data_IF_838854460088
#
_entry.id   IF_838854460088
#
_cell.length_a   1.000
_cell.length_b   1.000
_cell.length_c   1.000
_cell.angle_alpha   90.00
_cell.angle_beta   90.00
_cell.angle_gamma   90.00
#
_symmetry.space_group_name_H-M   'P 1'
#
loop_
_entity.id
_entity.type
_entity.pdbx_description
1 polymer ?
#
# COMPACT_ATOMS: atom_id res chain seq x y z
N UNK A 1 -33.45 -20.27 -4.08
CA UNK A 1 -32.83 -20.00 -5.90
C UNK A 1 -31.33 -20.21 -5.75
N UNK A 2 -30.82 -21.10 -6.41
CA UNK A 2 -29.65 -21.67 -6.53
C UNK A 2 -29.21 -20.94 -7.53
N UNK A 3 -27.60 -21.19 -8.10
CA UNK A 3 -27.11 -20.71 -9.42
C UNK A 3 -25.92 -22.02 -9.13
N UNK A 4 -25.49 -22.26 -10.46
CA UNK A 4 -24.85 -22.98 -10.73
C UNK A 4 -23.14 -22.14 -11.08
N UNK A 5 -22.31 -22.49 -10.16
CA UNK A 5 -20.91 -22.22 -10.03
C UNK A 5 -20.07 -22.63 -11.60
N UNK A 6 -19.02 -22.04 -11.92
CA UNK A 6 -17.82 -22.20 -12.95
C UNK A 6 -17.52 -24.01 -12.76
N UNK A 7 -17.72 -24.27 -11.23
CA UNK A 7 -17.64 -25.71 -11.16
C UNK A 7 -18.07 -27.06 -11.13
N UNK A 8 -19.65 -26.20 -11.70
CA UNK A 8 -20.90 -27.18 -11.69
C UNK A 8 -22.03 -27.36 -10.41
N UNK A 9 -21.28 -26.77 -9.41
CA UNK A 9 -22.04 -26.91 -7.95
C UNK A 9 -23.25 -26.03 -7.67
N UNK A 10 -24.18 -26.21 -7.49
CA UNK A 10 -25.47 -25.49 -7.16
C UNK A 10 -25.15 -25.05 -5.59
N UNK A 11 -25.02 -23.29 -5.92
CA UNK A 11 -24.85 -22.66 -4.53
C UNK A 11 -26.52 -21.65 -4.13
N UNK A 12 -25.78 -21.49 -3.05
CA UNK A 12 -27.39 -20.43 -3.02
C UNK A 12 -27.04 -19.25 -3.03
N UNK A 13 -27.99 -18.20 -3.59
CA UNK A 13 -28.05 -17.18 -4.36
C UNK A 13 -27.94 -16.22 -3.21
N UNK A 14 -26.87 -15.99 -2.29
CA UNK A 14 -27.01 -15.33 -0.80
C UNK A 14 -27.51 -13.78 -0.89
N UNK A 15 -27.14 -13.16 -2.17
CA UNK A 15 -27.25 -11.56 -1.92
C UNK A 15 -28.77 -10.88 -2.64
N UNK A 16 -29.87 -12.44 -2.99
CA UNK A 16 -30.61 -12.17 -3.53
C UNK A 16 -31.97 -10.98 -2.43
N UNK A 17 -32.13 -11.03 -1.67
CA UNK A 17 -32.64 -10.54 -0.55
C UNK A 17 -32.10 -8.97 -0.48
N UNK A 18 -30.62 -9.02 -0.14
CA UNK A 18 -29.89 -7.51 -0.42
C UNK A 18 -30.43 -7.00 -1.59
N UNK A 19 -30.34 -7.46 -2.64
CA UNK A 19 -30.37 -6.84 -4.18
C UNK A 19 -32.17 -6.18 -4.56
N UNK A 20 -32.86 -7.26 -3.77
CA UNK A 20 -34.13 -6.72 -4.04
C UNK A 20 -34.77 -5.87 -2.96
N UNK A 21 -34.12 -5.74 -1.24
CA UNK A 21 -34.20 -4.64 -0.67
C UNK A 21 -33.63 -3.32 -1.39
N UNK A 22 -32.48 -3.53 -2.06
CA UNK A 22 -31.58 -2.14 -2.82
C UNK A 22 -32.56 -1.56 -4.05
N UNK A 23 -33.02 -2.57 -4.79
CA UNK A 23 -34.40 -2.10 -5.56
C UNK A 23 -35.70 -1.58 -4.87
N UNK A 24 -36.15 -2.21 -3.77
CA UNK A 24 -36.86 -1.61 -3.01
C UNK A 24 -36.56 -0.15 -2.70
N UNK A 25 -35.81 0.08 -2.20
CA UNK A 25 -34.93 1.13 -1.20
C UNK A 25 -35.18 2.33 -2.87
N UNK A 26 -34.18 2.21 -3.52
CA UNK A 26 -34.31 2.98 -4.92
C UNK A 26 -35.84 3.74 -5.62
N UNK A 27 -36.37 2.81 -5.68
CA UNK A 27 -37.76 3.26 -5.87
C UNK A 27 -38.83 4.15 -4.69
N UNK A 28 -38.13 3.68 -3.45
CA UNK A 28 -38.83 4.85 -2.39
C UNK A 28 -38.12 5.69 -2.40
N UNK A 29 -36.76 6.44 -2.70
CA UNK A 29 -36.24 7.49 -2.93
C UNK A 29 -36.41 7.75 -3.63
N UNK A 30 -36.51 7.90 -4.68
CA UNK A 30 -37.32 8.37 -5.85
C UNK A 30 -38.79 9.23 -5.45
N UNK A 31 -39.72 8.48 -4.84
CA UNK A 31 -41.13 8.91 -4.19
C UNK A 31 -40.81 9.19 -3.14
N UNK A 32 -39.85 9.64 -2.28
CA UNK A 32 -39.26 10.59 -1.29
C UNK A 32 -38.92 11.43 -1.55
N UNK A 33 -37.91 11.79 -2.82
CA UNK A 33 -37.82 12.89 -3.32
C UNK A 33 -38.40 13.85 -4.43
N UNK A 34 -39.71 12.78 -4.59
CA UNK A 34 -41.16 13.89 -5.14
C UNK A 34 -41.73 14.46 -4.39
N UNK A 35 -41.37 14.43 -3.40
CA UNK A 35 -42.60 15.20 -2.30
C UNK A 35 -41.78 16.33 -2.05
N UNK A 36 -40.63 16.34 -2.16
CA UNK A 36 -39.46 17.37 -2.04
C UNK A 36 -39.45 18.19 -3.43
N UNK A 37 -39.01 17.74 -4.65
CA UNK A 37 -39.20 18.29 -5.45
C UNK A 37 -39.90 17.59 -6.97
N UNK A 38 -40.70 18.43 -7.68
CA UNK A 38 -41.41 18.18 -8.29
C UNK A 38 -40.62 17.30 -9.71
N UNK A 39 -39.73 17.43 -9.85
CA UNK A 39 -38.89 17.23 -11.05
C UNK A 39 -38.74 15.49 -10.86
N UNK A 40 -38.94 14.96 -9.78
CA UNK A 40 -38.90 13.46 -9.50
C UNK A 40 -40.53 12.82 -9.95
N UNK A 41 -41.60 13.46 -10.19
CA UNK A 41 -43.06 13.36 -9.33
C UNK A 41 -42.96 12.32 -10.49
N UNK A 42 -42.74 12.80 -12.26
CA UNK A 42 -42.65 11.76 -13.28
C UNK A 42 -42.44 10.45 -13.34
N UNK A 43 -41.43 10.30 -12.35
CA UNK A 43 -40.62 9.11 -11.91
C UNK A 43 -40.72 8.35 -10.66
N UNK A 44 -42.16 9.00 -10.03
CA UNK A 44 -42.41 8.06 -8.83
C UNK A 44 -43.41 7.21 -8.64
N UNK A 45 -42.63 6.02 -9.83
CA UNK A 45 -43.78 4.59 -9.69
C UNK A 45 -43.60 3.69 -8.23
N UNK A 46 -44.53 2.97 -8.28
CA UNK A 46 -44.42 2.11 -7.53
C UNK A 46 -43.52 0.91 -7.69
N UNK A 47 -42.90 0.62 -6.57
CA UNK A 47 -41.82 -0.40 -6.32
C UNK A 47 -42.26 -1.98 -6.97
N UNK A 48 -41.43 -2.44 -7.86
CA UNK A 48 -41.74 -3.89 -8.37
C UNK A 48 -41.12 -5.31 -7.40
N UNK A 49 -41.00 -4.68 -5.99
CA UNK A 49 -40.69 -5.31 -4.92
C UNK A 49 -41.25 -5.19 -3.94
N UNK A 50 -42.16 -5.88 -3.77
CA UNK A 50 -43.38 -6.28 -2.48
C UNK A 50 -42.85 -6.14 -1.06
N UNK A 51 -43.65 -6.45 -0.02
CA UNK A 51 -43.04 -6.20 1.32
C UNK A 51 -42.74 -8.03 1.66
N UNK A 52 -43.19 -8.54 1.02
CA UNK A 52 -43.84 -9.82 1.18
C UNK A 52 -41.86 -10.50 0.34
N UNK A 53 -41.56 -9.89 -0.56
CA UNK A 53 -40.42 -10.12 -1.02
C UNK A 53 -39.13 -9.79 -0.26
N UNK A 54 -39.14 -9.57 0.74
CA UNK A 54 -38.26 -9.20 1.42
C UNK A 54 -38.19 -9.98 2.84
N UNK A 55 -39.32 -11.02 2.99
CA UNK A 55 -39.43 -12.44 3.90
C UNK A 55 -38.16 -12.80 4.33
N UNK A 56 -37.60 -12.77 5.18
CA UNK A 56 -36.57 -13.96 5.86
C UNK A 56 -35.26 -12.86 5.58
N UNK A 57 -35.31 -11.61 5.10
CA UNK A 57 -33.78 -10.72 5.26
C UNK A 57 -33.21 -10.96 7.07
N UNK A 58 -34.36 -10.31 7.75
CA UNK A 58 -33.93 -10.42 9.23
C UNK A 58 -33.10 -11.64 9.74
N UNK A 59 -33.44 -12.87 9.21
CA UNK A 59 -33.07 -14.32 9.47
C UNK A 59 -31.65 -14.03 8.57
N UNK A 60 -31.51 -13.97 7.19
CA UNK A 60 -30.45 -13.82 6.87
C UNK A 60 -29.47 -12.70 7.53
N UNK A 61 -29.59 -11.86 8.08
CA UNK A 61 -28.66 -10.70 8.45
C UNK A 61 -28.45 -11.42 10.03
N UNK A 62 -29.25 -11.70 10.65
CA UNK A 62 -28.60 -12.82 11.59
C UNK A 62 -27.59 -14.30 11.41
N UNK A 63 -27.81 -14.70 10.58
CA UNK A 63 -27.29 -16.11 10.17
C UNK A 63 -25.50 -15.04 9.58
N UNK A 64 -25.56 -14.00 9.24
CA UNK A 64 -24.39 -13.50 8.46
C UNK A 64 -23.61 -13.01 9.61
N UNK A 65 -24.41 -12.28 10.33
CA UNK A 65 -23.58 -11.78 12.04
C UNK A 65 -23.21 -13.44 12.71
N UNK A 66 -24.33 -14.65 13.15
CA UNK A 66 -23.49 -15.85 13.41
C UNK A 66 -22.29 -16.26 12.67
N UNK A 67 -22.38 -16.47 11.44
CA UNK A 67 -20.91 -17.09 10.86
C UNK A 67 -20.20 -16.21 10.91
N UNK A 68 -20.10 -14.92 10.41
CA UNK A 68 -19.09 -13.95 11.13
C UNK A 68 -18.66 -13.86 12.40
N UNK A 69 -19.53 -14.21 14.02
CA UNK A 69 -19.00 -14.71 15.05
C UNK A 69 -18.26 -15.65 15.58
N UNK A 70 -19.09 -16.60 15.28
CA UNK A 70 -18.53 -17.85 15.02
C UNK A 70 -17.15 -18.21 14.44
N UNK A 71 -16.56 -17.59 13.27
CA UNK A 71 -15.40 -17.48 12.36
C UNK A 71 -14.22 -16.47 13.67
N UNK A 72 -14.64 -15.75 14.71
CA UNK A 72 -13.95 -14.66 15.35
C UNK A 72 -14.07 -16.07 15.97
N UNK A 73 -14.72 -16.49 16.70
CA UNK A 73 -14.42 -17.05 18.01
C UNK A 73 -13.47 -18.57 17.57
N UNK A 74 -13.25 -19.13 15.94
CA UNK A 74 -12.55 -20.26 15.88
C UNK A 74 -10.92 -19.63 15.43
N UNK A 75 -10.81 -18.14 15.06
CA UNK A 75 -9.98 -17.66 14.46
C UNK A 75 -8.62 -17.54 15.78
N UNK A 76 -9.67 -16.62 16.76
CA UNK A 76 -9.05 -16.33 17.98
C UNK A 76 -7.84 -16.62 18.17
N UNK A 77 -8.15 -18.22 18.78
CA UNK A 77 -7.02 -18.49 19.65
C UNK A 77 -5.89 -18.57 18.96
N UNK A 78 -5.57 -18.50 17.35
CA UNK A 78 -4.50 -18.16 16.59
C UNK A 78 -4.05 -17.09 16.24
N UNK A 79 -4.47 -16.03 17.04
CA UNK A 79 -3.67 -14.83 16.81
C UNK A 79 -2.19 -14.71 17.40
N UNK A 80 -1.84 -15.27 18.54
CA UNK A 80 -0.87 -15.14 18.22
C UNK A 80 0.30 -15.55 17.59
N UNK A 81 -0.29 -17.27 17.23
CA UNK A 81 0.71 -17.85 15.82
C UNK A 81 1.03 -16.68 15.09
N UNK A 82 0.06 -16.16 14.55
CA UNK A 82 -0.11 -15.14 13.30
C UNK A 82 0.86 -13.85 13.51
N UNK A 83 0.78 -13.22 14.80
CA UNK A 83 1.64 -12.38 14.97
C UNK A 83 3.16 -12.66 15.22
N UNK A 84 3.50 -13.82 15.45
CA UNK A 84 4.34 -14.12 15.81
C UNK A 84 5.52 -14.62 14.03
N UNK A 85 4.60 -15.15 13.41
CA UNK A 85 4.52 -15.49 12.32
C UNK A 85 5.25 -14.19 11.50
N UNK A 86 4.13 -13.41 11.19
CA UNK A 86 4.46 -12.06 10.50
C UNK A 86 5.77 -11.70 10.98
N UNK A 87 6.02 -10.73 12.19
CA UNK A 87 7.41 -10.82 12.90
C UNK A 87 8.63 -11.23 12.26
N UNK A 88 8.28 -12.87 12.31
CA UNK A 88 9.57 -13.40 12.32
C UNK A 88 9.92 -13.39 10.39
N UNK A 89 8.60 -13.39 9.50
CA UNK A 89 8.87 -13.14 8.07
C UNK A 89 9.48 -11.57 7.95
N UNK A 90 9.10 -10.81 8.43
CA UNK A 90 9.33 -9.64 8.23
C UNK A 90 10.98 -9.29 8.37
N UNK A 91 11.53 -10.17 9.91
CA UNK A 91 12.57 -10.23 10.17
C UNK A 91 13.35 -10.84 9.32
N UNK A 92 13.12 -12.46 8.94
CA UNK A 92 13.99 -12.71 7.81
C UNK A 92 13.92 -12.24 6.36
N UNK A 93 13.25 -11.54 5.92
CA UNK A 93 12.96 -10.81 4.79
C UNK A 93 14.24 -9.60 4.49
N UNK A 94 14.24 -8.59 5.75
CA UNK A 94 15.16 -7.76 5.65
C UNK A 94 16.25 -7.77 6.34
N UNK A 95 16.44 -8.86 7.03
CA UNK A 95 18.23 -9.78 7.09
C UNK A 95 18.71 -10.36 5.68
N UNK A 96 17.76 -11.20 4.78
CA UNK A 96 18.18 -11.52 3.48
C UNK A 96 18.46 -10.57 2.77
N UNK A 97 17.65 -9.56 2.57
CA UNK A 97 17.80 -8.25 2.01
C UNK A 97 19.04 -7.26 1.97
N UNK A 98 19.55 -6.99 3.53
CA UNK A 98 20.60 -6.73 3.80
C UNK A 98 21.79 -7.53 3.47
N UNK A 99 22.13 -8.64 3.70
CA UNK A 99 22.90 -9.90 3.46
C UNK A 99 23.34 -9.86 1.64
N UNK A 100 21.94 -9.69 0.96
CA UNK A 100 22.01 -9.14 -0.59
C UNK A 100 22.65 -8.00 -0.94
N UNK A 101 21.84 -6.73 0.08
CA UNK A 101 22.75 -5.46 -0.40
C UNK A 101 24.36 -4.78 -0.12
N UNK A 102 24.65 -6.01 0.81
CA UNK A 102 25.95 -5.99 1.27
C UNK A 102 27.13 -6.82 0.41
N UNK A 103 26.56 -7.45 -0.59
CA UNK A 103 27.56 -8.85 -1.35
C UNK A 103 27.48 -7.91 -2.78
N UNK A 104 28.04 -7.85 -3.21
CA UNK A 104 28.74 -7.27 -4.94
C UNK A 104 27.93 -8.16 -5.99
N UNK A 105 27.63 -7.51 -7.07
CA UNK A 105 27.09 -7.38 -8.08
C UNK A 105 27.49 -9.09 -8.44
N UNK A 106 26.87 -10.39 -8.66
CA UNK A 106 27.22 -11.63 -9.70
C UNK A 106 27.97 -12.31 -8.98
N UNK A 107 28.01 -12.13 -7.35
CA UNK A 107 28.90 -12.75 -6.17
C UNK A 107 27.54 -13.48 -5.63
N UNK A 108 28.43 -14.87 -4.94
CA UNK A 108 27.53 -15.75 -3.97
C UNK A 108 27.85 -14.86 -2.39
N UNK A 109 26.64 -15.15 -1.67
CA UNK A 109 26.26 -14.70 -0.59
C UNK A 109 25.72 -16.39 0.00
N UNK A 110 25.76 -16.60 1.13
CA UNK A 110 25.06 -17.18 2.15
C UNK A 110 24.56 -17.17 3.32
N UNK A 111 23.11 -17.05 3.63
CA UNK A 111 21.90 -16.70 4.36
C UNK A 111 20.91 -17.68 5.18
N UNK A 112 21.34 -18.02 6.03
CA UNK A 112 20.27 -19.13 7.20
C UNK A 112 20.56 -20.25 6.43
N UNK A 113 22.05 -21.09 6.36
CA UNK A 113 22.36 -22.55 5.74
C UNK A 113 21.96 -22.29 3.88
N UNK A 114 21.61 -21.19 3.29
CA UNK A 114 21.29 -21.43 1.68
C UNK A 114 22.60 -20.36 0.98
N UNK A 115 22.63 -20.83 0.15
CA UNK A 115 23.34 -20.06 -1.35
C UNK A 115 22.64 -19.47 -2.04
N UNK A 116 23.09 -18.40 -2.04
CA UNK A 116 21.94 -17.40 -3.16
C UNK A 116 23.11 -16.18 -3.91
N UNK A 117 22.85 -16.22 -5.22
CA UNK A 117 23.89 -15.12 -6.02
C UNK A 117 22.77 -13.64 -6.20
N UNK A 118 23.35 -13.14 -5.77
CA UNK A 118 23.45 -11.23 -6.40
C UNK A 118 22.92 -10.99 -8.01
N UNK A 119 21.73 -11.02 -8.01
CA UNK A 119 21.82 -10.79 -9.71
C UNK A 119 22.00 -9.33 -10.10
N UNK A 120 22.41 -8.60 -10.75
CA UNK A 120 22.43 -7.23 -11.59
C UNK A 120 21.30 -8.08 -12.91
N UNK A 121 20.02 -7.36 -12.95
CA UNK A 121 19.24 -7.46 -13.96
C UNK A 121 19.81 -7.01 -15.43
N UNK A 122 19.43 -8.12 -16.73
CA UNK A 122 20.16 -7.97 -17.96
C UNK A 122 19.83 -6.22 -18.55
N UNK A 123 18.94 -5.47 -18.63
CA UNK A 123 18.29 -4.54 -18.46
C UNK A 123 19.60 -3.57 -18.11
N UNK A 124 20.03 -3.81 -17.07
CA UNK A 124 21.42 -3.34 -16.51
C UNK A 124 22.82 -3.40 -16.67
N UNK A 125 22.85 -4.14 -17.68
CA UNK A 125 24.12 -4.67 -17.94
C UNK A 125 24.93 -4.53 -19.50
N UNK A 126 24.01 -3.01 -19.49
CA UNK A 126 24.73 -2.18 -20.44
C UNK A 126 25.16 -0.97 -19.84
N UNK A 127 26.62 -0.24 -19.86
CA UNK A 127 27.50 0.33 -19.57
C UNK A 127 26.52 2.17 -19.38
N UNK A 128 26.28 2.13 -20.32
CA UNK A 128 25.16 3.26 -20.20
C UNK A 128 23.79 3.54 -19.16
N UNK A 129 23.69 2.49 -18.60
CA UNK A 129 22.50 2.10 -17.68
C UNK A 129 23.00 1.21 -16.78
N UNK A 130 23.84 1.44 -16.75
CA UNK A 130 24.67 1.18 -15.12
C UNK A 130 24.03 2.06 -13.78
N UNK A 131 23.22 1.96 -13.16
CA UNK A 131 22.76 2.47 -12.15
C UNK A 131 21.97 3.56 -12.74
N UNK A 132 20.49 3.09 -13.60
CA UNK A 132 19.39 3.69 -13.84
C UNK A 132 18.82 3.78 -12.31
N UNK A 133 19.37 3.43 -10.64
CA UNK A 133 18.59 4.19 -10.07
C UNK A 133 17.28 2.92 -9.56
N UNK A 134 17.46 1.70 -10.08
CA UNK A 134 16.54 0.53 -9.79
C UNK A 134 16.64 0.01 -8.53
N UNK A 135 16.05 0.58 -7.10
CA UNK A 135 16.23 -0.04 -5.57
C UNK A 135 16.11 -1.04 -5.39
N UNK A 136 15.65 -2.15 -6.35
CA UNK A 136 15.44 -3.13 -6.48
C UNK A 136 16.21 -4.32 -6.65
N UNK A 137 16.47 -5.22 -5.30
CA UNK A 137 17.63 -6.29 -5.36
C UNK A 137 16.94 -7.74 -5.73
N UNK A 138 18.09 -8.08 -6.81
CA UNK A 138 17.32 -9.22 -7.20
C UNK A 138 18.77 -10.48 -6.22
N UNK A 139 18.28 -11.90 -6.32
CA UNK A 139 18.58 -12.70 -5.92
C UNK A 139 18.10 -14.38 -6.58
N UNK A 140 18.98 -14.81 -7.04
CA UNK A 140 18.88 -16.44 -6.95
C UNK A 140 19.31 -17.32 -6.36
N UNK A 141 18.63 -18.25 -5.45
CA UNK A 141 19.07 -19.54 -4.95
C UNK A 141 19.62 -20.54 -5.76
N UNK A 142 20.91 -20.90 -5.26
CA UNK A 142 21.59 -21.59 -6.39
C UNK A 142 20.95 -22.83 -6.28
N UNK A 143 20.51 -23.56 -5.46
CA UNK A 143 20.19 -24.92 -4.64
C UNK A 143 18.87 -25.06 -5.71
N UNK A 144 17.94 -24.81 -6.11
CA UNK A 144 16.70 -24.24 -6.96
C UNK A 144 17.20 -23.82 -8.35
N UNK A 145 15.73 -24.25 -8.92
CA UNK A 145 15.58 -24.61 -10.56
C UNK A 145 15.51 -23.21 -11.40
N UNK A 146 15.95 -21.89 -10.45
CA UNK A 146 16.69 -20.61 -11.00
C UNK A 146 15.62 -19.89 -11.08
N UNK A 147 14.40 -19.79 -10.47
CA UNK A 147 13.34 -18.41 -10.62
C UNK A 147 14.45 -17.43 -9.96
N UNK A 148 14.58 -16.12 -10.05
CA UNK A 148 15.15 -14.88 -9.68
C UNK A 148 13.86 -14.43 -8.86
N UNK A 149 14.27 -14.12 -7.77
CA UNK A 149 13.34 -13.41 -6.72
C UNK A 149 13.89 -11.80 -6.54
N UNK A 150 12.73 -11.09 -6.60
CA UNK A 150 12.90 -9.59 -5.93
C UNK A 150 12.75 -9.60 -4.71
N UNK A 151 13.79 -9.52 -4.12
CA UNK A 151 14.04 -9.40 -2.83
C UNK A 151 13.12 -8.63 -2.02
N UNK A 152 13.33 -6.86 -2.49
CA UNK A 152 13.29 -5.99 -2.48
C UNK A 152 11.04 -6.12 -2.31
N UNK A 153 11.02 -6.72 -3.04
CA UNK A 153 9.27 -6.85 -2.79
C UNK A 153 9.37 -7.82 -1.81
N UNK A 154 9.60 -9.22 -1.83
CA UNK A 154 9.21 -9.76 -0.87
C UNK A 154 9.56 -8.97 1.13
N UNK A 155 10.44 -8.32 0.87
CA UNK A 155 10.72 -7.61 1.95
C UNK A 155 9.20 -6.50 2.29
N UNK A 156 8.80 -5.68 1.25
CA UNK A 156 8.21 -4.87 1.32
C UNK A 156 6.63 -5.80 1.32
N UNK A 157 6.63 -7.09 0.53
CA UNK A 157 4.98 -7.70 1.27
C UNK A 157 5.00 -7.90 2.69
N UNK A 158 6.37 -8.59 3.07
CA UNK A 158 6.37 -8.60 4.58
C UNK A 158 6.16 -7.45 5.62
N UNK A 159 6.94 -6.47 5.41
CA UNK A 159 6.55 -5.07 5.90
C UNK A 159 5.14 -4.59 6.31
N UNK A 160 4.42 -4.53 4.94
CA UNK A 160 2.97 -4.43 5.08
C UNK A 160 2.48 -5.48 5.78
N UNK A 161 2.16 -6.57 5.08
CA UNK A 161 1.52 -7.57 6.21
C UNK A 161 1.71 -7.51 7.24
N UNK A 162 3.05 -7.40 7.96
CA UNK A 162 3.58 -6.98 9.44
C UNK A 162 2.71 -5.60 9.94
N UNK A 163 2.61 -4.60 8.97
CA UNK A 163 2.38 -3.47 9.75
C UNK A 163 0.66 -3.57 9.48
N UNK A 164 -0.02 -3.93 8.37
CA UNK A 164 -1.31 -4.05 8.60
C UNK A 164 -2.03 -4.90 9.76
N UNK A 165 -1.38 -6.23 10.09
CA UNK A 165 -1.25 -6.96 11.38
C UNK A 165 -0.92 -6.65 12.17
N UNK A 166 -0.25 -5.85 12.86
CA UNK A 166 0.03 -5.04 14.08
C UNK A 166 -1.03 -4.20 14.41
N UNK A 167 -0.97 -3.23 13.53
CA UNK A 167 -2.14 -2.21 13.63
C UNK A 167 -3.35 -2.29 13.72
N UNK A 168 -4.58 -3.46 13.08
CA UNK A 168 -5.40 -3.98 13.47
C UNK A 168 -5.55 -4.76 14.63
N UNK A 169 -3.96 -5.39 15.52
CA UNK A 169 -4.20 -5.85 16.20
C UNK A 169 -4.31 -5.18 17.76
N UNK A 170 -3.75 -3.74 17.47
CA UNK A 170 -3.33 -2.61 18.62
C UNK A 170 -4.52 -1.93 18.26
N UNK A 171 -5.67 -1.48 17.07
CA UNK A 171 -6.23 -0.48 17.49
C UNK A 171 -8.17 -1.41 17.20
N UNK A 172 -7.84 -2.32 16.62
CA UNK A 172 -9.20 -3.01 16.58
C UNK A 172 -10.18 -2.05 15.41
N UNK A 173 -9.18 -0.90 14.42
CA UNK A 173 -10.10 -0.49 13.23
C UNK A 173 -10.38 -1.11 12.02
N UNK A 174 -11.30 -0.50 11.38
CA UNK A 174 -12.06 -1.44 10.70
C UNK A 174 -11.04 -1.27 9.13
N UNK A 175 -11.22 -2.68 8.39
CA UNK A 175 -10.34 -2.28 7.06
C UNK A 175 -10.49 -1.34 6.32
N UNK A 176 -11.44 -0.81 5.82
CA UNK A 176 -11.72 0.25 5.28
C UNK A 176 -11.14 1.74 5.84
N UNK A 177 -10.78 1.63 7.20
CA UNK A 177 -10.94 2.64 8.26
C UNK A 177 -9.52 2.87 7.86
N UNK A 178 -8.70 1.60 8.01
CA UNK A 178 -7.01 1.15 8.10
C UNK A 178 -6.67 2.25 6.51
N UNK A 179 -7.78 1.91 5.65
CA UNK A 179 -7.34 2.51 3.74
C UNK A 179 -7.11 3.81 4.21
N UNK A 180 -7.97 4.66 4.88
CA UNK A 180 -8.05 5.68 4.98
C UNK A 180 -6.87 6.52 6.15
N UNK A 181 -6.23 5.92 6.97
CA UNK A 181 -4.79 6.51 7.84
C UNK A 181 -4.57 7.06 6.95
N UNK A 182 -4.21 7.85 7.61
CA UNK A 182 -2.95 8.99 6.86
C UNK A 182 -2.36 9.94 7.95
N UNK A 183 -0.69 10.16 7.86
CA UNK A 183 0.05 10.95 8.79
C UNK A 183 -0.51 11.78 9.85
N UNK A 184 -2.03 12.59 8.91
CA UNK A 184 -2.67 13.89 9.43
C UNK A 184 -3.38 13.40 10.68
N UNK A 185 -3.94 12.20 10.91
CA UNK A 185 -4.83 11.06 12.09
C UNK A 185 -3.86 11.04 13.40
N UNK A 186 -2.68 10.92 13.02
CA UNK A 186 -1.38 11.14 14.48
C UNK A 186 -1.63 12.68 14.76
N UNK A 187 -2.19 12.85 16.13
CA UNK A 187 -2.29 14.21 16.60
C UNK A 187 -1.66 14.03 18.56
N UNK A 188 -0.97 14.85 18.78
CA UNK A 188 0.04 14.89 20.03
C UNK A 188 -1.38 15.56 20.68
N UNK A 189 -1.64 15.15 21.89
CA UNK A 189 -2.56 15.87 23.28
C UNK A 189 -1.40 15.60 24.24
N UNK A 190 -1.54 16.86 24.91
CA UNK A 190 -1.11 17.75 26.03
C UNK A 190 -1.95 16.96 27.00
N UNK A 191 -1.86 16.58 28.23
CA UNK A 191 -3.19 16.30 29.27
C UNK A 191 -2.80 17.28 30.13
N UNK A 192 -3.26 18.82 30.12
CA UNK A 192 -3.23 19.73 31.02
C UNK A 192 -3.14 19.47 32.64
N UNK A 193 -3.43 18.51 33.56
CA UNK A 193 -3.90 18.55 35.18
C UNK A 193 -2.91 17.49 35.27
N UNK A 194 -1.71 17.02 34.57
CA UNK A 194 -0.68 16.24 35.73
C UNK A 194 0.59 17.66 35.80
N UNK A 195 0.74 18.24 36.41
CA UNK A 195 1.81 19.03 37.24
C UNK A 195 2.72 19.78 35.85
N UNK A 196 2.41 21.32 36.62
CA UNK A 196 2.36 22.13 35.43
C UNK A 196 3.76 22.00 34.91
N UNK A 197 5.13 21.35 35.60
CA UNK A 197 6.09 21.20 34.64
C UNK A 197 6.66 19.72 33.58
N UNK A 198 5.33 19.13 33.72
CA UNK A 198 5.40 17.93 32.59
C UNK A 198 4.21 17.58 32.12
N UNK A 199 3.79 18.71 31.49
CA UNK A 199 2.39 18.36 30.56
C UNK A 199 2.78 16.62 30.04
N UNK A 200 2.23 15.70 30.07
CA UNK A 200 2.27 14.46 29.28
C UNK A 200 2.05 14.67 27.74
N UNK A 201 2.39 14.53 26.77
CA UNK A 201 2.68 14.22 25.56
C UNK A 201 1.79 12.72 25.31
N UNK A 202 0.71 12.73 24.93
CA UNK A 202 0.22 11.77 24.58
C UNK A 202 -0.68 11.54 23.32
N UNK A 203 0.24 10.38 22.48
CA UNK A 203 -0.17 10.37 20.68
C UNK A 203 -1.59 9.81 20.49
N UNK A 204 -2.46 10.57 20.23
CA UNK A 204 -3.96 10.31 19.71
C UNK A 204 -3.38 9.45 18.39
N UNK A 205 -4.74 8.67 17.59
CA UNK A 205 -4.80 8.46 16.66
C UNK A 205 -6.26 8.44 16.62
N UNK A 206 -6.60 9.67 15.37
CA UNK A 206 -8.09 9.85 14.82
C UNK A 206 -8.55 9.06 13.62
N UNK A 207 -9.66 8.46 13.85
CA UNK A 207 -10.44 7.38 13.02
C UNK A 207 -11.44 8.07 12.42
N UNK A 208 -11.47 8.55 11.08
CA UNK A 208 -12.61 9.11 10.73
C UNK A 208 -13.72 8.23 10.11
N UNK A 209 -15.14 8.77 10.13
CA UNK A 209 -16.11 8.15 10.53
C UNK A 209 -15.99 7.22 8.74
N UNK A 210 -16.52 5.80 9.05
CA UNK A 210 -17.14 4.85 7.66
C UNK A 210 -18.05 4.63 7.69
N UNK A 211 -18.87 4.52 6.94
CA UNK A 211 -20.04 3.83 6.29
C UNK A 211 -21.39 4.28 7.56
N UNK A 212 -21.02 4.34 8.93
CA UNK A 212 -22.16 4.36 9.62
C UNK A 212 -21.63 4.62 11.22
N UNK A 213 -20.31 4.89 11.06
CA UNK A 213 -19.87 4.77 12.64
C UNK A 213 -19.14 6.53 12.55
N UNK A 214 -19.31 6.78 13.87
CA UNK A 214 -19.30 8.17 14.20
C UNK A 214 -17.20 8.58 14.29
N UNK A 215 -16.49 9.42 14.40
CA UNK A 215 -15.49 9.77 14.47
C UNK A 215 -15.10 9.77 15.69
N UNK A 216 -13.96 9.12 15.98
CA UNK A 216 -13.42 8.67 17.23
C UNK A 216 -11.47 8.86 17.52
N UNK A 217 -11.22 9.36 18.56
CA UNK A 217 -9.67 9.41 18.88
C UNK A 217 -8.85 8.49 19.59
N UNK A 218 -8.19 7.62 19.43
CA UNK A 218 -7.83 6.22 19.81
C UNK A 218 -6.50 6.88 20.90
N UNK A 219 -6.20 6.63 22.12
CA UNK A 219 -4.99 6.32 22.94
C UNK A 219 -3.99 5.88 22.24
N UNK A 220 -3.24 6.38 22.03
CA UNK A 220 -1.88 5.51 21.43
C UNK A 220 -0.94 5.18 22.33
N UNK A 221 -0.83 3.69 23.06
CA UNK A 221 -0.02 2.90 23.87
C UNK A 221 1.15 3.03 23.17
N UNK A 222 2.39 2.84 23.65
CA UNK A 222 3.44 2.86 23.46
C UNK A 222 3.67 1.20 22.17
N UNK A 223 3.45 0.34 22.06
CA UNK A 223 3.23 -0.52 21.31
C UNK A 223 2.69 -0.34 19.89
N UNK A 224 1.54 0.21 19.92
CA UNK A 224 0.81 1.08 18.31
C UNK A 224 1.77 2.27 17.88
N UNK A 225 2.42 2.92 19.11
CA UNK A 225 2.81 3.81 18.70
C UNK A 225 4.28 3.84 17.65
N UNK A 226 5.33 2.30 18.53
CA UNK A 226 6.45 1.81 17.62
C UNK A 226 6.15 1.63 16.06
N UNK A 227 4.88 0.82 16.35
CA UNK A 227 4.89 0.44 14.73
C UNK A 227 4.19 1.71 13.88
N UNK A 228 3.42 2.75 14.12
CA UNK A 228 3.30 3.51 13.34
C UNK A 228 4.64 4.52 12.91
N UNK A 229 5.25 4.60 14.36
CA UNK A 229 6.88 5.30 14.03
C UNK A 229 8.10 4.29 12.96
N UNK A 230 7.56 3.28 13.15
CA UNK A 230 7.96 2.03 11.65
C UNK A 230 7.75 2.46 10.72
N UNK A 231 6.10 2.24 10.45
CA UNK A 231 5.66 2.62 9.21
C UNK A 231 6.32 4.29 8.36
N UNK A 232 6.09 5.22 9.03
CA UNK A 232 6.74 6.62 8.89
C UNK A 232 7.78 6.18 8.45
N UNK A 233 8.71 6.08 9.23
CA UNK A 233 10.95 6.13 8.96
C UNK A 233 10.59 4.99 7.62
N UNK A 234 9.87 4.00 7.30
CA UNK A 234 10.35 3.33 6.34
C UNK A 234 9.96 4.33 5.26
N UNK A 235 8.52 4.58 5.16
CA UNK A 235 7.93 5.44 4.27
C UNK A 235 9.01 6.65 3.70
N UNK A 236 9.05 7.45 4.84
CA UNK A 236 10.50 8.50 4.58
C UNK A 236 11.87 7.58 3.76
N UNK A 237 12.22 6.71 4.61
CA UNK A 237 13.57 6.30 3.91
C UNK A 237 13.26 5.84 2.33
N UNK A 238 12.39 5.00 2.12
CA UNK A 238 11.93 4.90 0.69
C UNK A 238 11.08 6.02 -0.25
N UNK A 239 11.13 7.41 0.28
CA UNK A 239 10.66 8.32 -0.49
C UNK A 239 12.13 8.88 -0.95
N UNK A 240 12.62 9.23 0.33
CA UNK A 240 14.39 9.90 0.19
C UNK A 240 15.03 9.24 -1.19
N UNK A 241 15.02 8.30 -1.19
CA UNK A 241 15.77 7.33 -2.38
C UNK A 241 15.29 7.22 -2.86
N UNK A 242 13.92 7.23 -3.41
CA UNK A 242 13.34 8.01 -5.09
C UNK A 242 13.88 9.12 -5.28
N UNK A 243 14.31 10.59 -4.39
CA UNK A 243 14.35 11.86 -4.78
C UNK A 243 15.78 12.01 -5.33
N UNK A 244 16.68 10.89 -4.38
CA UNK A 244 18.29 10.91 -5.19
C UNK A 244 18.32 10.29 -6.31
N UNK A 245 17.69 9.25 -6.88
CA UNK A 245 17.50 8.88 -7.58
C UNK A 245 16.66 9.72 -9.24
N UNK A 246 16.51 10.70 -8.96
CA UNK A 246 15.79 11.96 -9.70
C UNK A 246 16.19 12.90 -10.14
N UNK A 247 17.38 12.95 -8.94
CA UNK A 247 18.10 14.46 -9.37
C UNK A 247 19.81 13.85 -10.03
N UNK A 248 20.20 13.31 -10.38
CA UNK A 248 21.39 12.71 -11.16
C UNK A 248 21.13 12.28 -12.52
N UNK A 249 20.51 13.62 -13.08
CA UNK A 249 20.62 13.76 -14.74
C UNK A 249 20.69 15.11 -15.16
N UNK A 250 21.87 15.97 -14.86
CA UNK A 250 22.18 16.80 -15.86
C UNK A 250 24.05 17.16 -15.85
N UNK A 251 24.89 16.24 -16.90
CA UNK A 251 26.38 16.71 -16.73
C UNK A 251 25.96 17.98 -17.41
N UNK A 252 26.25 19.03 -16.72
CA UNK A 252 26.64 20.49 -17.45
C UNK A 252 27.76 20.12 -18.30
N UNK A 253 27.51 20.17 -19.39
CA UNK A 253 28.65 19.93 -20.49
C UNK A 253 29.50 21.05 -20.43
N UNK A 254 30.78 21.49 -19.56
CA UNK A 254 31.50 22.60 -19.86
C UNK A 254 31.53 23.28 -21.64
N UNK A 255 30.79 24.23 -21.71
CA UNK A 255 31.32 25.30 -23.24
C UNK A 255 32.47 25.10 -23.89
N UNK A 256 32.65 24.82 -25.14
CA UNK A 256 33.88 24.51 -25.59
C UNK A 256 34.48 26.21 -26.13
N UNK A 257 35.79 26.36 -25.82
CA UNK A 257 36.95 27.69 -26.12
C UNK A 257 36.37 28.13 -27.86
N UNK A 258 36.65 29.37 -27.76
CA UNK A 258 36.26 29.74 -29.14
C UNK A 258 37.48 29.81 -30.00
N UNK A 259 38.04 29.72 -30.99
CA UNK A 259 39.04 29.41 -31.91
C UNK A 259 38.94 30.96 -32.35
N UNK A 260 40.47 31.60 -31.85
CA UNK A 260 41.24 32.64 -32.49
C UNK A 260 41.29 32.07 -34.07
N UNK A 261 40.73 32.83 -35.24
CA UNK A 261 41.04 32.62 -36.46
C UNK A 261 42.46 33.84 -36.32
N UNK A 262 43.53 33.46 -36.51
CA UNK A 262 44.49 34.38 -37.27
C UNK A 262 44.68 34.55 -39.12
N UNK A 263 44.71 35.52 -39.38
CA UNK A 263 44.76 35.73 -40.80
C UNK A 263 46.38 35.93 -41.14
N UNK A 264 47.05 34.75 -41.51
CA UNK A 264 48.27 35.15 -41.83
C UNK A 264 48.52 35.45 -43.55
N UNK A 265 48.58 36.58 -43.91
CA UNK A 265 49.13 37.03 -45.18
C UNK A 265 50.69 36.35 -45.57
N UNK A 266 50.79 35.91 -46.94
CA UNK A 266 52.04 35.92 -47.49
C UNK A 266 51.03 35.76 -48.82
N UNK A 267 51.75 36.46 -49.35
CA UNK A 267 51.73 36.41 -51.11
C UNK A 267 53.04 36.02 -51.76
N UNK A 268 53.31 35.55 -52.41
CA UNK A 268 53.95 36.19 -53.77
C UNK A 268 53.70 36.30 -55.24
N UNK A 269 53.66 37.48 -56.02
CA UNK A 269 54.41 37.37 -57.40
C UNK A 269 53.36 37.13 -58.37
N UNK A 270 52.91 37.78 -59.30
CA UNK A 270 52.34 37.69 -60.55
C UNK A 270 52.78 39.25 -61.33
N UNK A 271 53.54 39.46 -62.67
CA UNK A 271 53.77 40.97 -62.62
C UNK A 271 52.90 41.24 -63.98
N UNK A 272 52.80 42.49 -64.09
CA UNK A 272 52.33 43.22 -65.07
C UNK A 272 52.38 44.69 -64.94
N UNK A 273 53.02 45.89 -66.07
CA UNK A 273 53.13 46.84 -66.32
C UNK A 273 52.29 47.86 -67.13
N UNK A 274 52.27 48.97 -67.54
CA UNK A 274 53.46 50.11 -67.42
C UNK A 274 52.74 51.05 -66.40
#
# INVERSE_FOLDING_TARGET
>A
MTYTDKSGQARERRSRIDVMMRIRGFYLDIQEWAHEDPYWAQWAVPSPITRGDGVGNHKMVKQTTARMHQRVRERLPHLPVLVETAERVRREAVALLDAARATPFNEIFEHDGKRYLRVLPAVNQVPSRLDHGSPHVYIKEISSTGTRINQSVVEDDAFWAWAVIETLRHTGVRAEELTELTHLALVSYTIPDQLPEKGEVVPLLQIVPSKSNEERLLLVSPEPASVLATIINTYATRTAGRSHSSRATTPTSASPAPSSRTSSSADPTGSRRP
#
